data_IF_294991378792
#
_entry.id   IF_294991378792
#
_cell.length_a   1.000
_cell.length_b   1.000
_cell.length_c   1.000
_cell.angle_alpha   90.00
_cell.angle_beta   90.00
_cell.angle_gamma   90.00
#
_symmetry.space_group_name_H-M   'P 1'
#
loop_
_entity.id
_entity.type
_entity.pdbx_description
1 polymer ?
#
# COMPACT_ATOMS: atom_id res chain seq x y z
N UNK A 1 -1.79 0.04 -11.23
CA UNK A 1 -1.81 -1.09 -11.95
C UNK A 1 -0.35 -1.50 -11.25
N UNK A 2 0.50 -0.92 -11.58
CA UNK A 2 2.25 -0.64 -11.59
C UNK A 2 2.62 -1.24 -10.34
N UNK A 3 1.55 -0.92 -8.89
CA UNK A 3 2.23 -1.43 -7.54
C UNK A 3 1.52 -3.36 -7.37
N UNK A 4 0.80 -3.53 -8.25
CA UNK A 4 0.06 -4.93 -7.84
C UNK A 4 0.68 -5.71 -8.79
N UNK A 5 1.40 -5.49 -10.10
CA UNK A 5 2.29 -5.99 -10.76
C UNK A 5 3.75 -6.36 -10.18
N UNK A 6 4.29 -5.13 -9.35
CA UNK A 6 5.70 -5.17 -8.59
C UNK A 6 5.94 -6.14 -7.90
N UNK A 7 4.22 -5.41 -6.73
CA UNK A 7 4.77 -6.10 -5.04
C UNK A 7 3.87 -7.44 -5.51
N UNK A 8 4.86 -8.40 -4.83
CA UNK A 8 4.35 -9.94 -4.71
C UNK A 8 3.18 -10.03 -3.15
N UNK A 9 4.00 -8.78 -2.47
CA UNK A 9 3.26 -8.94 -1.23
C UNK A 9 1.94 -8.90 -0.63
N UNK A 10 1.51 -9.20 -0.02
CA UNK A 10 0.28 -8.71 0.88
C UNK A 10 -0.08 -6.57 0.46
N UNK A 11 -1.23 -6.34 0.41
CA UNK A 11 -1.70 -4.78 0.10
C UNK A 11 -2.49 -4.83 1.08
N UNK A 12 -2.58 -3.37 1.58
CA UNK A 12 -3.72 -2.51 2.21
C UNK A 12 -3.05 -1.19 1.63
N UNK A 13 -3.78 -1.03 0.35
CA UNK A 13 -3.93 0.44 0.10
C UNK A 13 -5.75 0.96 0.32
N UNK A 14 -5.58 2.14 0.85
CA UNK A 14 -6.76 2.81 1.48
C UNK A 14 -6.90 4.40 0.53
N UNK A 15 -7.84 4.31 -0.20
CA UNK A 15 -7.98 5.20 -1.22
C UNK A 15 -9.02 6.88 -0.32
N UNK A 16 -9.07 7.70 -0.25
CA UNK A 16 -9.04 9.15 -0.16
C UNK A 16 -10.24 9.56 -1.61
N UNK A 17 -11.13 9.47 -1.25
CA UNK A 17 -11.90 10.16 -2.30
C UNK A 17 -12.71 11.12 -2.35
N UNK A 18 -12.48 11.99 -3.10
CA UNK A 18 -13.17 13.65 -3.36
C UNK A 18 -14.34 13.68 -3.86
N UNK A 19 -14.38 12.96 -4.94
CA UNK A 19 -15.78 12.15 -5.97
C UNK A 19 -16.06 11.22 -5.74
N UNK A 20 -17.22 10.79 -5.15
CA UNK A 20 -17.56 9.47 -4.74
C UNK A 20 -18.26 9.09 -6.15
N UNK A 21 -18.64 9.55 -6.74
CA UNK A 21 -19.68 9.01 -8.02
C UNK A 21 -19.16 8.92 -9.39
N UNK A 22 -17.69 9.81 -9.59
CA UNK A 22 -16.18 9.72 -10.49
C UNK A 22 -15.10 8.46 -9.90
N UNK A 23 -14.87 8.44 -9.01
CA UNK A 23 -13.66 7.50 -8.19
C UNK A 23 -14.02 6.63 -8.06
N UNK A 24 -15.19 6.26 -7.53
CA UNK A 24 -15.39 4.66 -6.95
C UNK A 24 -15.48 3.30 -7.89
N UNK A 25 -16.45 3.98 -8.94
CA UNK A 25 -16.30 3.31 -10.33
C UNK A 25 -14.76 2.97 -11.01
N UNK A 26 -13.79 3.02 -10.85
CA UNK A 26 -12.83 2.96 -11.49
C UNK A 26 -12.47 2.11 -10.34
N UNK A 27 -12.29 2.21 -9.12
CA UNK A 27 -11.41 1.96 -8.20
C UNK A 27 -11.95 0.06 -8.16
N UNK A 28 -13.81 -0.05 -7.75
CA UNK A 28 -14.17 -1.03 -8.07
C UNK A 28 -14.13 -2.10 -9.20
N UNK A 29 -13.77 -1.27 -10.30
CA UNK A 29 -13.26 -2.24 -11.43
C UNK A 29 -11.86 -2.71 -11.22
N UNK A 30 -11.39 -2.13 -10.78
CA UNK A 30 -9.71 -2.41 -10.64
C UNK A 30 -9.74 -3.26 -9.76
N UNK A 31 -10.26 -3.74 -8.70
CA UNK A 31 -10.85 -4.79 -7.26
C UNK A 31 -11.15 -5.82 -7.84
N UNK A 32 -12.14 -5.83 -8.91
CA UNK A 32 -12.68 -7.30 -9.13
C UNK A 32 -11.74 -7.82 -10.58
N UNK A 33 -11.03 -6.95 -10.92
CA UNK A 33 -10.12 -7.45 -12.13
C UNK A 33 -9.01 -8.14 -11.36
N UNK A 34 -8.51 -7.39 -10.52
CA UNK A 34 -7.30 -8.03 -9.30
C UNK A 34 -8.02 -9.35 -9.05
N UNK A 35 -9.36 -9.52 -8.25
CA UNK A 35 -9.68 -10.77 -7.90
C UNK A 35 -9.79 -12.00 -8.90
N UNK A 36 -10.57 -11.05 -10.37
CA UNK A 36 -10.49 -12.17 -11.48
C UNK A 36 -9.16 -12.68 -12.06
N UNK A 37 -8.01 -12.11 -12.00
CA UNK A 37 -6.43 -12.53 -12.30
C UNK A 37 -6.04 -13.79 -11.18
N UNK A 38 -6.82 -13.83 -10.24
CA UNK A 38 -6.11 -14.63 -8.78
C UNK A 38 -5.53 -13.77 -7.89
N UNK A 39 -5.41 -12.60 -8.09
CA UNK A 39 -4.81 -11.79 -6.68
C UNK A 39 -5.78 -11.82 -5.36
N UNK A 40 -5.16 -12.25 -4.24
CA UNK A 40 -6.49 -12.52 -3.53
C UNK A 40 -5.81 -11.59 -2.28
N UNK A 41 -4.19 -11.14 -2.15
CA UNK A 41 -3.12 -11.06 -1.04
C UNK A 41 -3.35 -9.43 -0.89
N UNK A 42 -4.46 -8.80 -1.17
CA UNK A 42 -4.86 -7.49 -1.07
C UNK A 42 -6.12 -7.40 -0.77
N UNK A 43 -6.24 -5.41 0.11
CA UNK A 43 -7.54 -4.73 0.83
C UNK A 43 -7.14 -3.69 0.16
N UNK A 44 -8.24 -3.24 -0.33
CA UNK A 44 -8.70 -1.94 -1.28
C UNK A 44 -9.66 -1.60 -0.24
N UNK A 45 -9.42 -0.08 0.26
CA UNK A 45 -10.55 0.38 0.82
C UNK A 45 -10.90 1.83 0.92
N UNK A 46 -11.93 1.98 0.25
CA UNK A 46 -12.41 3.46 -0.14
C UNK A 46 -13.24 4.62 1.04
N UNK A 47 -12.43 5.55 1.47
CA UNK A 47 -12.92 6.22 2.46
C UNK A 47 -13.85 8.06 1.33
N UNK A 48 -14.33 8.49 2.02
CA UNK A 48 -15.09 9.66 1.75
C UNK A 48 -14.58 11.08 2.08
N UNK A 49 -14.25 12.01 1.38
CA UNK A 49 -13.82 13.27 1.95
C UNK A 49 -14.78 13.63 2.67
N UNK A 50 -14.73 13.87 3.97
CA UNK A 50 -16.13 14.94 4.92
C UNK A 50 -15.15 16.53 4.55
N UNK A 51 -14.00 16.38 4.66
CA UNK A 51 -13.73 17.81 3.83
C UNK A 51 -12.94 18.10 2.76
N UNK A 52 -12.83 18.58 1.75
CA UNK A 52 -12.16 18.36 0.32
C UNK A 52 -10.86 19.34 0.58
N UNK A 53 -10.86 19.86 1.75
CA UNK A 53 -9.92 20.92 1.24
C UNK A 53 -8.60 20.37 1.98
N UNK A 54 -8.35 19.19 3.02
CA UNK A 54 -7.30 18.59 4.05
C UNK A 54 -7.13 17.02 3.01
N UNK A 55 -5.85 16.82 2.75
CA UNK A 55 -5.93 15.42 2.82
C UNK A 55 -5.81 14.59 4.19
N UNK A 56 -6.33 13.54 4.70
CA UNK A 56 -6.48 12.99 5.90
C UNK A 56 -5.42 12.38 6.37
N UNK A 57 -3.76 12.04 6.15
CA UNK A 57 -2.86 11.17 5.68
C UNK A 57 -3.25 10.24 7.00
N UNK A 58 -2.77 10.91 8.11
CA UNK A 58 -3.39 9.99 9.58
C UNK A 58 -4.41 8.96 9.67
N UNK A 59 -5.45 9.68 8.85
CA UNK A 59 -6.99 8.89 8.88
C UNK A 59 -6.72 7.44 7.99
N UNK A 60 -6.20 8.03 6.55
CA UNK A 60 -5.93 6.75 5.63
C UNK A 60 -4.95 6.25 5.97
N UNK A 61 -3.92 6.45 6.90
CA UNK A 61 -2.65 5.59 7.59
C UNK A 61 -3.62 4.62 8.26
N UNK A 62 -4.16 5.33 9.85
CA UNK A 62 -4.69 4.46 10.58
C UNK A 62 -5.99 3.38 10.26
N UNK A 63 -6.91 3.67 9.08
CA UNK A 63 -7.47 2.68 8.28
C UNK A 63 -6.35 1.63 7.84
N UNK A 64 -5.65 1.52 7.11
CA UNK A 64 -4.72 1.07 6.52
C UNK A 64 -4.03 0.31 7.88
N UNK A 65 -3.56 0.23 8.89
CA UNK A 65 -2.94 -0.44 9.90
C UNK A 65 -4.13 -1.27 10.45
N UNK A 66 -5.31 -0.92 10.37
CA UNK A 66 -6.39 -1.66 11.22
C UNK A 66 -6.25 -2.84 10.48
N UNK A 67 -6.40 -2.90 9.26
CA UNK A 67 -6.47 -4.06 8.15
C UNK A 67 -4.98 -5.07 8.31
N UNK A 68 -3.38 -4.44 8.64
CA UNK A 68 -2.46 -5.30 8.98
C UNK A 68 -2.63 -6.30 9.78
N UNK A 69 -2.04 -7.28 9.39
CA UNK A 69 -2.00 -8.89 9.98
C UNK A 69 -0.50 -9.06 10.62
N UNK A 70 0.30 -8.11 9.52
CA UNK A 70 1.71 -8.66 9.86
C UNK A 70 3.01 -8.21 10.82
N UNK A 71 3.93 -9.12 11.68
CA UNK A 71 4.74 -7.94 12.32
C UNK A 71 5.27 -6.57 11.76
N UNK A 72 5.79 -6.58 10.54
CA UNK A 72 6.27 -5.66 9.65
C UNK A 72 5.26 -5.39 8.80
N UNK A 73 5.42 -3.48 8.39
CA UNK A 73 4.54 -2.76 7.15
C UNK A 73 5.82 -1.75 6.76
N UNK A 74 5.50 -2.10 5.32
CA UNK A 74 6.37 -1.45 4.57
C UNK A 74 5.21 -0.42 3.90
N UNK A 75 5.32 1.03 4.54
CA UNK A 75 4.48 1.94 4.60
C UNK A 75 5.07 2.43 3.39
N UNK A 76 4.21 3.10 2.25
CA UNK A 76 4.67 3.80 0.92
C UNK A 76 3.56 4.64 0.38
N UNK A 77 3.93 5.58 -0.08
CA UNK A 77 3.13 6.50 -0.55
C UNK A 77 2.69 5.91 -2.53
N UNK A 78 1.74 6.73 -2.61
CA UNK A 78 0.86 5.92 -4.41
C UNK A 78 1.66 6.47 -5.47
N UNK A 79 2.92 7.45 -5.04
CA UNK A 79 3.84 7.89 -6.25
C UNK A 79 5.03 6.85 -6.00
N UNK A 80 5.53 6.32 -5.01
CA UNK A 80 6.55 5.66 -5.11
C UNK A 80 6.23 3.94 -5.20
N UNK A 81 6.47 3.52 -6.48
CA UNK A 81 6.56 1.75 -7.03
C UNK A 81 7.54 1.38 -6.98
N UNK A 82 7.42 0.30 -5.53
CA UNK A 82 8.49 -1.04 -5.36
C UNK A 82 9.33 -1.76 -6.58
N UNK A 83 10.39 -1.74 -6.16
CA UNK A 83 11.13 -2.99 -7.29
C UNK A 83 10.38 -4.23 -6.82
N UNK A 84 10.26 -4.95 -8.16
CA UNK A 84 9.38 -6.55 -8.54
C UNK A 84 10.51 -6.95 -7.25
N UNK A 85 11.52 -7.26 -7.54
CA UNK A 85 12.14 -8.07 -6.56
C UNK A 85 12.22 -7.79 -4.80
N UNK A 86 11.54 -6.63 -4.35
CA UNK A 86 11.86 -5.76 -3.18
C UNK A 86 11.04 -6.64 -2.11
N UNK A 87 9.82 -7.45 -2.30
CA UNK A 87 9.37 -7.67 -1.64
C UNK A 87 10.02 -9.20 -0.98
N UNK A 88 10.65 -9.95 -2.05
CA UNK A 88 11.57 -11.54 -1.78
C UNK A 88 12.69 -11.05 -0.67
N UNK A 89 13.28 -9.92 -1.44
CA UNK A 89 14.72 -9.21 -0.57
C UNK A 89 14.32 -9.24 0.85
N UNK A 90 13.52 -8.38 1.25
CA UNK A 90 12.67 -8.03 2.24
C UNK A 90 12.48 -8.88 3.26
N UNK A 91 11.45 -10.10 2.84
CA UNK A 91 11.36 -11.74 3.53
C UNK A 91 12.94 -12.23 3.83
N UNK A 92 13.76 -12.47 2.83
CA UNK A 92 15.02 -13.30 3.28
C UNK A 92 15.94 -12.39 3.88
N UNK A 93 15.56 -10.97 4.70
CA UNK A 93 15.73 -9.96 6.11
C UNK A 93 15.53 -10.00 6.84
N UNK A 94 13.89 -10.45 6.93
CA UNK A 94 12.91 -10.23 7.73
C UNK A 94 13.50 -10.08 9.11
N UNK A 95 14.65 -11.58 9.91
CA UNK A 95 15.06 -11.99 10.90
C UNK A 95 15.95 -10.56 11.07
N UNK A 96 16.80 -10.25 10.29
CA UNK A 96 17.60 -9.60 10.45
C UNK A 96 16.81 -7.67 10.85
N UNK A 97 15.95 -8.05 9.82
CA UNK A 97 14.84 -6.49 10.27
C UNK A 97 14.21 -6.15 11.53
N UNK A 98 13.75 -7.72 11.96
CA UNK A 98 13.02 -7.74 13.31
C UNK A 98 13.83 -7.28 14.35
N UNK A 99 15.27 -7.67 14.43
CA UNK A 99 16.23 -7.59 15.24
C UNK A 99 17.00 -6.74 15.49
N UNK A 100 17.26 -5.57 14.09
CA UNK A 100 17.56 -4.22 14.16
C UNK A 100 16.77 -3.21 14.46
N UNK A 101 15.13 -3.39 14.51
CA UNK A 101 14.15 -2.35 14.39
C UNK A 101 14.28 -1.96 15.81
N UNK A 102 14.25 -2.55 17.02
CA UNK A 102 14.05 -2.57 18.27
C UNK A 102 15.20 -0.80 18.36
N UNK A 103 15.96 -0.56 17.69
CA UNK A 103 16.92 0.83 17.79
C UNK A 103 17.43 1.55 17.11
N UNK A 104 16.90 1.18 15.77
CA UNK A 104 17.42 1.44 14.21
C UNK A 104 16.11 2.35 13.05
N UNK A 105 16.62 3.15 12.85
CA UNK A 105 15.32 3.42 11.43
C UNK A 105 16.49 3.17 10.03
N UNK A 106 15.77 2.57 9.79
CA UNK A 106 15.71 1.87 7.84
C UNK A 106 15.35 2.93 7.04
N UNK A 107 16.36 3.16 6.12
CA UNK A 107 16.46 4.59 4.81
C UNK A 107 16.40 3.50 3.91
N UNK A 108 15.25 3.62 2.85
CA UNK A 108 14.91 3.20 1.60
C UNK A 108 15.17 4.22 0.79
N UNK A 109 15.94 3.84 -0.26
CA UNK A 109 16.07 4.95 -1.35
C UNK A 109 15.26 4.74 -2.35
N UNK A 110 14.52 6.24 -2.97
CA UNK A 110 13.29 6.64 -3.96
C UNK A 110 14.23 6.52 -5.26
N UNK A 111 13.90 6.09 -6.44
CA UNK A 111 14.80 6.90 -7.18
C UNK A 111 13.52 7.20 -8.60
N UNK A 112 14.22 8.40 -8.89
CA UNK A 112 13.27 8.82 -10.73
C UNK A 112 13.72 7.76 -11.74
N UNK A 113 12.99 7.46 -12.68
CA UNK A 113 13.77 6.59 -13.75
C UNK A 113 13.42 8.20 -14.66
N UNK A 114 15.15 8.52 -15.10
CA UNK A 114 14.81 9.72 -15.97
C UNK A 114 15.01 9.06 -17.31
#
# INVERSE_FOLDING_TARGET
>A
QAYFDRWAGPIVAVIYMRDKDKEYPPAARFAREQRSSGRLNFILEVVHAADPSLYPANLVRNIALSHVKTSLVFMLDIDLIPDAGFYPFLLSKKQWIEDQSKDHIFTIPAFQFV
#
